data_IF_677851359529
#
_entry.id   IF_677851359529
#
_cell.length_a   1.000
_cell.length_b   1.000
_cell.length_c   1.000
_cell.angle_alpha   90.00
_cell.angle_beta   90.00
_cell.angle_gamma   90.00
#
_symmetry.space_group_name_H-M   'P 1'
#
loop_
_entity.id
_entity.type
_entity.pdbx_description
1 polymer ?
#
# COMPACT_ATOMS: atom_id res chain seq x y z
N UNK A 1 -23.18 25.33 -4.56
CA UNK A 1 -22.81 23.61 -4.37
C UNK A 1 -21.47 23.62 -5.36
N UNK A 2 -20.31 23.55 -5.22
CA UNK A 2 -19.38 23.69 -5.93
C UNK A 2 -18.90 21.97 -5.85
N UNK A 3 -18.57 21.79 -7.30
CA UNK A 3 -18.29 20.36 -7.34
C UNK A 3 -16.95 20.27 -7.24
N UNK A 4 -16.47 19.77 -5.86
CA UNK A 4 -15.19 19.45 -5.76
C UNK A 4 -15.55 17.42 -6.42
N UNK A 5 -14.95 18.35 -7.81
CA UNK A 5 -14.22 17.09 -8.72
C UNK A 5 -12.38 17.46 -8.14
N UNK A 6 -11.89 16.96 -6.62
CA UNK A 6 -10.97 16.25 -6.65
C UNK A 6 -10.95 14.96 -6.85
N UNK A 7 -10.03 14.51 -7.83
CA UNK A 7 -9.98 13.11 -8.00
C UNK A 7 -8.80 12.85 -8.11
N UNK A 8 -8.65 11.67 -6.68
CA UNK A 8 -7.50 11.73 -6.28
C UNK A 8 -6.70 10.39 -7.70
N UNK A 9 -8.04 9.53 -7.96
CA UNK A 9 -7.48 8.68 -9.54
C UNK A 9 -7.30 9.55 -10.55
N UNK A 10 -7.65 10.96 -11.04
CA UNK A 10 -6.94 11.75 -12.10
C UNK A 10 -5.68 12.40 -11.52
N UNK A 11 -5.44 12.03 -10.31
CA UNK A 11 -4.08 12.81 -9.89
C UNK A 11 -2.99 11.56 -10.18
N UNK A 12 -3.69 10.04 -10.04
CA UNK A 12 -2.73 9.06 -10.25
C UNK A 12 -2.55 9.14 -11.64
N UNK A 13 -3.83 9.25 -12.67
CA UNK A 13 -3.72 9.14 -13.89
C UNK A 13 -2.49 10.32 -14.40
N UNK A 14 -2.42 11.31 -13.82
CA UNK A 14 -1.79 12.45 -14.05
C UNK A 14 -0.20 12.88 -14.42
N UNK A 15 -0.02 11.55 -13.03
CA UNK A 15 1.36 10.59 -12.90
C UNK A 15 1.76 9.86 -13.76
N UNK A 16 0.96 9.22 -14.20
CA UNK A 16 0.72 7.85 -15.24
C UNK A 16 1.03 6.58 -14.73
N UNK A 17 0.28 6.71 -12.96
CA UNK A 17 0.35 5.48 -12.33
C UNK A 17 -1.32 5.21 -12.58
N UNK A 18 -1.03 3.54 -12.66
CA UNK A 18 -2.33 2.66 -12.73
C UNK A 18 -2.36 1.84 -11.56
N UNK A 19 -3.68 1.56 -10.69
CA UNK A 19 -3.75 0.78 -9.61
C UNK A 19 -4.54 -0.84 -10.56
N UNK A 20 -3.81 -1.37 -9.82
CA UNK A 20 -3.99 -3.14 -10.13
C UNK A 20 -5.92 -3.34 -9.52
N UNK A 21 -5.98 -4.62 -10.41
CA UNK A 21 -7.59 -4.94 -10.22
C UNK A 21 -7.16 -5.26 -8.76
N UNK A 22 -7.35 -5.20 -7.70
CA UNK A 22 -7.52 -5.95 -6.72
C UNK A 22 -8.18 -6.93 -6.31
N UNK A 23 -9.68 -7.24 -6.63
CA UNK A 23 -10.13 -8.59 -7.15
C UNK A 23 -9.60 -9.50 -8.31
N UNK A 24 -9.18 -9.07 -8.89
CA UNK A 24 -8.75 -10.45 -10.02
C UNK A 24 -6.85 -10.58 -9.34
N UNK A 25 -6.58 -9.70 -8.58
CA UNK A 25 -5.01 -10.30 -8.36
C UNK A 25 -4.79 -10.99 -6.72
N UNK A 26 -6.48 -10.72 -6.10
CA UNK A 26 -6.49 -11.94 -4.86
C UNK A 26 -7.29 -13.32 -5.20
N UNK A 27 -8.25 -13.11 -6.41
CA UNK A 27 -8.40 -14.36 -6.95
C UNK A 27 -7.27 -15.34 -7.97
N UNK A 28 -6.34 -14.72 -8.06
CA UNK A 28 -4.92 -15.58 -8.79
C UNK A 28 -4.70 -16.10 -7.80
N UNK A 29 -4.34 -14.91 -6.57
CA UNK A 29 -3.23 -16.01 -5.64
C UNK A 29 -4.11 -16.62 -4.43
N UNK A 30 -4.78 -17.60 -4.67
CA UNK A 30 -5.87 -17.97 -3.28
C UNK A 30 -4.87 -19.13 -2.70
N UNK A 31 -3.91 -18.54 -2.27
CA UNK A 31 -2.92 -19.82 -0.95
C UNK A 31 -3.44 -19.12 0.48
N UNK A 32 -4.59 -20.38 0.36
CA UNK A 32 -4.42 -20.67 2.21
C UNK A 32 -4.43 -19.66 3.02
N UNK A 33 -4.26 -18.18 3.12
CA UNK A 33 -4.21 -17.07 4.27
C UNK A 33 -5.04 -16.79 4.49
N UNK A 34 -5.34 -16.84 6.31
CA UNK A 34 -6.40 -16.47 7.45
C UNK A 34 -6.64 -15.27 7.58
N UNK A 35 -6.77 -14.27 6.26
CA UNK A 35 -6.17 -12.95 6.99
C UNK A 35 -7.41 -11.91 5.93
N UNK A 36 -7.94 -11.22 6.22
CA UNK A 36 -8.61 -10.13 4.96
C UNK A 36 -7.65 -8.99 4.67
N UNK A 37 -8.45 -8.57 3.33
CA UNK A 37 -7.71 -7.26 2.58
C UNK A 37 -7.00 -6.08 3.48
N UNK A 38 -8.65 -5.65 4.23
CA UNK A 38 -8.97 -4.84 5.07
C UNK A 38 -9.90 -5.09 6.12
N UNK A 39 -9.96 -4.10 7.31
CA UNK A 39 -11.27 -3.96 8.44
C UNK A 39 -11.35 -2.99 8.77
N UNK A 40 -12.77 -2.37 8.54
CA UNK A 40 -12.96 -1.17 8.94
C UNK A 40 -13.69 -1.16 10.35
N UNK A 41 -13.31 -0.33 11.17
CA UNK A 41 -14.03 -0.25 12.99
C UNK A 41 -14.43 1.74 13.00
N UNK A 42 -15.73 1.56 13.13
CA UNK A 42 -15.84 2.89 12.67
C UNK A 42 -15.37 3.52 11.56
N UNK A 43 -15.10 4.84 11.51
CA UNK A 43 -14.49 5.72 10.25
C UNK A 43 -13.09 5.06 10.03
N UNK A 44 -12.33 3.97 10.92
CA UNK A 44 -11.00 4.18 10.68
C UNK A 44 -10.31 2.85 9.93
N UNK A 45 -9.89 2.65 8.87
CA UNK A 45 -9.69 1.28 7.62
C UNK A 45 -8.55 0.72 8.19
N UNK A 46 -8.36 -0.26 8.21
CA UNK A 46 -7.20 -0.57 8.44
C UNK A 46 -6.77 -1.38 7.77
N UNK A 47 -5.88 -1.86 6.74
CA UNK A 47 -5.28 -2.82 5.23
C UNK A 47 -4.19 -3.92 5.83
N UNK A 48 -4.45 -5.02 5.55
CA UNK A 48 -2.84 -5.64 5.55
C UNK A 48 -1.85 -5.21 4.71
N UNK A 49 -1.03 -6.41 5.34
CA UNK A 49 0.07 -5.88 4.28
C UNK A 49 0.45 -5.60 3.02
N UNK A 50 1.04 -4.66 2.48
CA UNK A 50 0.98 -4.96 0.87
C UNK A 50 2.18 -4.50 0.28
N UNK A 51 2.93 -5.48 -1.10
CA UNK A 51 4.14 -5.42 -1.10
C UNK A 51 4.37 -4.73 -3.29
N UNK A 52 5.17 -4.29 -3.61
CA UNK A 52 5.61 -3.85 -4.51
C UNK A 52 4.95 -4.66 -5.83
N UNK A 53 4.20 -4.33 -6.20
CA UNK A 53 3.66 -5.27 -7.80
C UNK A 53 3.07 -4.51 -8.82
N UNK A 54 4.08 -5.02 -9.87
CA UNK A 54 3.56 -4.21 -11.15
C UNK A 54 3.20 -5.20 -12.46
N UNK A 55 2.07 -4.92 -13.13
CA UNK A 55 1.47 -5.44 -13.87
C UNK A 55 1.15 -7.08 -13.77
N UNK A 56 0.47 -6.82 -12.07
CA UNK A 56 0.23 -7.94 -11.43
C UNK A 56 1.54 -8.99 -11.22
N UNK A 57 2.67 -8.83 -11.14
CA UNK A 57 3.82 -9.90 -10.48
C UNK A 57 4.80 -8.67 -9.43
N UNK A 58 5.51 -9.33 -8.70
CA UNK A 58 6.36 -8.82 -7.46
C UNK A 58 7.21 -8.34 -8.81
N UNK A 59 7.71 -6.89 -8.12
CA UNK A 59 8.22 -5.50 -8.16
C UNK A 59 9.59 -5.54 -7.58
N UNK A 60 10.97 -5.31 -8.55
CA UNK A 60 11.98 -4.94 -7.14
C UNK A 60 11.75 -5.99 -6.14
N UNK A 61 12.01 -6.89 -6.61
CA UNK A 61 12.65 -8.37 -5.57
C UNK A 61 13.86 -7.88 -5.17
N UNK A 62 14.41 -8.05 -3.95
CA UNK A 62 15.96 -8.34 -3.31
C UNK A 62 15.71 -7.76 -2.10
N UNK A 63 17.48 -7.84 -1.72
CA UNK A 63 17.43 -7.54 -0.35
C UNK A 63 18.37 -5.65 -0.38
N UNK A 64 17.66 -4.75 -0.10
CA UNK A 64 18.05 -3.65 -0.46
C UNK A 64 19.37 -2.99 0.31
N UNK A 65 20.32 -2.19 -0.90
CA UNK A 65 21.58 -2.64 -0.13
C UNK A 65 22.69 -3.63 -0.33
N UNK A 66 22.09 -4.38 -0.60
CA UNK A 66 23.14 -6.10 -1.32
C UNK A 66 22.19 -6.06 -3.00
N UNK A 67 21.14 -6.15 -2.96
CA UNK A 67 20.91 -6.39 -4.65
C UNK A 67 19.64 -5.12 -5.16
N UNK A 68 19.48 -4.26 -4.34
CA UNK A 68 18.90 -3.29 -4.13
C UNK A 68 19.76 -1.93 -3.97
N UNK A 69 19.72 -1.24 -4.78
CA UNK A 69 19.85 0.61 -4.52
C UNK A 69 18.55 1.01 -3.38
N UNK A 70 19.16 2.37 -2.75
CA UNK A 70 18.09 2.66 -2.17
C UNK A 70 16.90 3.25 -2.96
N UNK A 71 17.30 4.13 -4.05
CA UNK A 71 16.77 4.42 -5.53
C UNK A 71 15.46 3.19 -5.70
N UNK A 72 15.75 2.38 -6.01
CA UNK A 72 15.25 1.49 -6.23
C UNK A 72 14.37 0.49 -4.92
N UNK A 73 14.66 1.09 -3.82
CA UNK A 73 13.73 0.54 -2.87
C UNK A 73 12.86 1.51 -2.31
N UNK A 74 13.14 3.26 -2.90
CA UNK A 74 12.25 4.04 -2.75
C UNK A 74 11.19 3.56 -4.04
N UNK A 75 11.66 3.29 -4.69
CA UNK A 75 10.62 2.79 -5.70
C UNK A 75 9.77 1.59 -5.18
N UNK A 76 9.79 1.06 -4.86
CA UNK A 76 9.71 -0.75 -4.44
C UNK A 76 8.33 0.01 -3.26
N UNK A 77 8.81 1.21 -2.48
CA UNK A 77 7.94 1.68 -1.46
C UNK A 77 6.70 2.42 -2.31
N UNK A 78 7.13 3.10 -3.25
CA UNK A 78 5.73 3.69 -3.77
C UNK A 78 4.92 2.75 -4.70
N UNK A 79 5.49 1.60 -5.13
CA UNK A 79 4.52 0.33 -5.93
C UNK A 79 3.90 -0.34 -4.64
N UNK A 80 4.46 -0.42 -3.30
CA UNK A 80 3.90 -1.09 -2.47
C UNK A 80 2.62 -0.25 -2.12
N UNK A 81 2.81 1.06 -1.85
CA UNK A 81 1.52 1.98 -1.61
C UNK A 81 0.76 2.28 -2.61
N UNK A 82 1.01 1.95 -3.87
CA UNK A 82 -0.10 1.82 -5.22
C UNK A 82 -0.52 0.35 -4.70
N UNK A 83 -0.40 -0.91 -4.26
CA UNK A 83 -0.74 -1.70 -3.98
C UNK A 83 -2.29 -1.21 -2.53
N UNK A 84 -1.68 -0.83 -1.77
CA UNK A 84 -2.20 -0.46 -0.42
C UNK A 84 -3.47 0.65 -1.10
N UNK A 85 -3.05 1.48 -2.19
CA UNK A 85 -4.37 2.30 -3.07
C UNK A 85 -5.58 1.58 -3.43
N UNK A 86 -4.96 0.44 -4.35
CA UNK A 86 -5.57 -0.29 -4.89
C UNK A 86 -6.69 -1.29 -4.08
N UNK A 87 -5.83 -1.21 -2.59
CA UNK A 87 -6.95 -1.65 -1.19
C UNK A 87 -7.98 -0.80 -0.79
N UNK A 88 -8.00 0.58 -1.21
CA UNK A 88 -8.03 1.47 -0.59
C UNK A 88 -9.45 1.88 -1.49
N UNK A 89 -9.33 1.91 -2.69
CA UNK A 89 -10.40 2.19 -4.04
C UNK A 89 -10.93 0.70 -3.82
N UNK A 90 -11.14 -0.78 -3.80
CA UNK A 90 -11.93 -1.28 -3.47
C UNK A 90 -12.55 -1.20 -2.09
N UNK A 91 -11.94 -1.16 -1.55
CA UNK A 91 -12.58 -1.11 -0.13
C UNK A 91 -13.60 0.01 0.44
N UNK A 92 -13.56 1.62 -0.49
CA UNK A 92 -14.20 2.78 -0.50
C UNK A 92 -14.97 2.96 -1.81
N UNK A 93 -14.54 2.14 -2.75
CA UNK A 93 -15.22 2.63 -3.86
C UNK A 93 -14.54 4.19 -4.92
N UNK A 94 -14.46 4.84 -3.66
CA UNK A 94 -13.49 6.29 -4.04
C UNK A 94 -12.32 6.63 -3.18
N UNK A 95 -11.58 7.11 -3.41
CA UNK A 95 -9.95 7.57 -3.10
C UNK A 95 -10.38 8.70 -2.53
N UNK A 96 -11.01 9.97 -2.66
CA UNK A 96 -11.35 11.17 -2.63
C UNK A 96 -12.21 10.95 -1.05
N UNK A 97 -12.13 9.38 -0.60
CA UNK A 97 -12.78 9.21 0.63
C UNK A 97 -11.81 9.22 1.98
N UNK A 98 -10.91 8.90 1.68
CA UNK A 98 -9.65 9.31 2.40
C UNK A 98 -9.37 10.69 3.09
N UNK A 99 -9.78 10.51 4.21
CA UNK A 99 -9.54 12.02 5.21
C UNK A 99 -8.41 12.28 5.56
N UNK A 100 -7.51 11.31 5.82
CA UNK A 100 -6.47 11.54 6.42
C UNK A 100 -5.58 10.20 6.62
N UNK A 101 -4.51 10.12 6.21
CA UNK A 101 -3.61 8.80 6.49
C UNK A 101 -3.09 9.14 8.05
N UNK A 102 -3.38 8.04 8.81
CA UNK A 102 -3.16 7.55 10.15
C UNK A 102 -2.13 7.29 10.63
N UNK A 103 -2.05 6.29 9.76
CA UNK A 103 0.07 5.30 10.32
C UNK A 103 -0.10 4.73 8.96
N UNK A 104 2.00 4.80 9.16
CA UNK A 104 2.39 3.62 8.25
C UNK A 104 3.02 3.27 8.31
N UNK A 105 2.96 1.96 8.59
CA UNK A 105 4.57 0.89 9.11
C UNK A 105 5.33 0.59 7.50
N UNK A 106 6.78 0.58 7.32
CA UNK A 106 6.87 -0.04 6.19
C UNK A 106 8.36 -0.55 6.78
N UNK A 107 8.23 -1.95 6.04
CA UNK A 107 9.11 -3.24 6.45
C UNK A 107 10.66 -3.04 5.24
N UNK A 108 11.47 -2.97 4.99
CA UNK A 108 12.77 -3.04 4.37
C UNK A 108 13.25 -4.35 4.50
N UNK A 109 13.12 -5.05 3.64
CA UNK A 109 14.09 -6.50 3.52
C UNK A 109 15.59 -5.57 2.87
N UNK A 110 16.50 -5.89 4.21
CA UNK A 110 17.64 -4.72 4.11
C UNK A 110 19.02 -5.45 4.16
N UNK A 111 19.89 -5.24 3.54
CA UNK A 111 21.08 -6.02 4.54
C UNK A 111 21.93 -5.47 5.98
N UNK A 112 22.11 -6.93 6.73
CA UNK A 112 23.35 -6.42 7.34
C UNK A 112 23.56 -4.88 7.65
N UNK A 113 23.30 -4.10 8.32
CA UNK A 113 24.31 -2.85 8.56
C UNK A 113 23.42 -1.50 7.93
N UNK A 114 22.52 -1.71 7.25
CA UNK A 114 21.86 -0.71 6.48
C UNK A 114 20.90 -0.18 7.50
N UNK A 115 21.33 1.31 7.66
CA UNK A 115 20.48 2.53 7.83
C UNK A 115 19.42 3.48 7.68
N UNK A 116 19.39 3.32 6.21
CA UNK A 116 18.51 4.05 5.42
C UNK A 116 17.44 3.73 4.95
N UNK A 117 16.38 2.74 5.28
CA UNK A 117 14.98 2.28 5.98
C UNK A 117 14.33 4.03 5.20
N UNK A 118 13.91 5.15 6.13
CA UNK A 118 13.50 5.92 6.31
C UNK A 118 13.64 6.67 4.66
N UNK A 119 14.90 6.40 3.81
CA UNK A 119 14.93 6.87 2.64
C UNK A 119 14.17 5.95 1.61
N UNK A 120 14.28 5.07 2.25
CA UNK A 120 13.09 3.89 1.19
C UNK A 120 11.91 4.28 1.47
N UNK A 121 11.30 4.34 2.87
CA UNK A 121 10.01 4.69 3.07
C UNK A 121 9.29 5.85 2.62
N UNK A 122 10.10 7.10 2.70
CA UNK A 122 9.68 7.72 1.68
C UNK A 122 8.98 8.03 0.25
N UNK A 123 9.68 6.83 -0.57
CA UNK A 123 8.66 6.23 -1.84
C UNK A 123 7.62 6.29 -1.38
N UNK A 124 6.72 5.92 -0.66
CA UNK A 124 5.40 5.43 0.44
C UNK A 124 4.73 6.99 0.35
N UNK A 125 5.27 7.50 1.73
CA UNK A 125 5.05 8.79 2.18
C UNK A 125 4.46 9.92 1.41
N UNK A 126 5.70 9.94 0.31
CA UNK A 126 6.01 11.03 -0.73
C UNK A 126 4.32 11.13 -1.68
N UNK A 127 4.70 9.59 -2.17
CA UNK A 127 3.61 9.89 -3.04
C UNK A 127 1.83 9.95 -2.09
N UNK A 128 2.10 9.43 -0.58
CA UNK A 128 0.80 10.23 -0.28
C UNK A 128 0.26 11.36 0.16
N UNK A 129 1.44 12.44 0.37
CA UNK A 129 1.58 14.00 0.32
C UNK A 129 1.43 14.27 -0.88
N UNK A 130 1.87 13.39 -1.95
CA UNK A 130 1.26 14.29 -3.43
C UNK A 130 0.01 14.10 -4.20
N UNK A 131 -0.93 12.90 -3.49
CA UNK A 131 -1.94 12.53 -3.67
C UNK A 131 -2.97 13.85 -3.10
N UNK A 132 -2.71 13.45 -1.19
CA UNK A 132 -3.17 14.02 -0.53
C UNK A 132 -3.38 15.10 0.37
N UNK A 133 -2.20 16.23 -0.31
CA UNK A 133 -1.31 17.05 0.68
C UNK A 133 -1.29 16.91 2.28
N UNK A 134 -1.42 17.88 3.01
CA UNK A 134 -1.21 17.20 4.37
C UNK A 134 -1.58 16.54 4.91
N UNK A 135 -2.96 16.00 4.36
CA UNK A 135 -4.04 14.55 5.06
C UNK A 135 -2.79 13.43 4.63
N UNK A 136 -2.38 13.75 3.60
CA UNK A 136 -0.80 12.27 2.94
C UNK A 136 0.11 12.04 4.38
N UNK A 137 0.18 13.35 5.33
CA UNK A 137 1.64 12.87 6.19
C UNK A 137 0.83 11.98 7.23
N UNK A 138 1.33 10.65 7.43
CA UNK A 138 1.02 9.68 8.67
C UNK A 138 1.76 9.96 9.70
N UNK A 139 1.09 9.45 10.87
CA UNK A 139 2.38 8.69 11.44
C UNK A 139 2.94 7.51 11.18
N UNK A 140 4.63 7.51 11.48
CA UNK A 140 5.72 6.96 10.91
C UNK A 140 6.53 5.85 11.11
N UNK A 141 6.36 4.48 10.59
CA UNK A 141 7.72 3.46 11.38
C UNK A 141 8.32 3.21 10.11
N UNK A 142 10.00 3.00 10.18
CA UNK A 142 10.60 2.85 8.82
C UNK A 142 11.70 1.48 9.33
N UNK A 143 11.23 0.06 8.77
CA UNK A 143 12.25 -0.60 9.71
C UNK A 143 12.78 -1.40 9.19
N UNK A 144 13.85 -2.29 9.19
CA UNK A 144 14.89 -3.15 8.27
C UNK A 144 14.10 -4.87 8.93
N UNK A 145 13.97 -5.45 7.49
CA UNK A 145 13.88 -6.51 8.45
C UNK A 145 14.83 -7.80 7.19
N UNK A 146 14.91 -9.05 8.03
CA UNK A 146 16.03 -10.30 7.29
C UNK A 146 15.24 -10.84 6.28
N UNK A 147 13.84 -10.22 6.06
CA UNK A 147 12.89 -11.14 4.85
C UNK A 147 12.08 -10.83 4.84
N UNK A 148 11.32 -10.96 3.57
CA UNK A 148 9.61 -10.40 3.53
C UNK A 148 9.06 -11.59 2.46
N UNK A 149 7.91 -11.97 2.46
CA UNK A 149 7.35 -13.00 1.66
C UNK A 149 7.75 -12.84 0.24
N UNK A 150 7.69 -13.90 -0.59
CA UNK A 150 8.25 -14.09 -1.39
C UNK A 150 9.89 -13.11 -1.87
N UNK A 151 10.49 -12.81 -1.12
CA UNK A 151 11.46 -12.51 -1.70
C UNK A 151 10.98 -10.68 -1.59
N UNK A 152 10.13 -10.14 -1.42
CA UNK A 152 9.70 -8.65 -1.71
C UNK A 152 10.76 -8.02 -0.92
N UNK A 153 11.14 -7.11 -1.64
CA UNK A 153 11.75 -5.76 -0.92
C UNK A 153 11.60 -4.95 0.00
N UNK A 154 10.41 -4.60 -0.39
CA UNK A 154 9.13 -3.45 0.83
C UNK A 154 7.84 -4.03 0.87
N UNK A 155 7.34 -3.98 2.05
CA UNK A 155 6.40 -3.93 2.78
C UNK A 155 5.93 -2.86 3.51
N UNK A 156 4.44 -2.32 2.99
CA UNK A 156 4.01 -1.16 3.43
C UNK A 156 2.57 -1.99 4.63
N UNK A 157 2.07 -1.59 5.47
CA UNK A 157 1.08 -1.28 6.25
C UNK A 157 0.45 -0.20 6.35
N UNK A 158 -0.95 0.68 6.13
CA UNK A 158 -1.53 1.80 5.98
C UNK A 158 -2.69 1.69 6.96
N UNK A 159 -3.32 2.52 7.56
CA UNK A 159 -3.91 2.72 8.06
C UNK A 159 -4.72 4.31 7.95
N UNK A 160 -5.96 4.44 7.37
CA UNK A 160 -6.58 5.48 6.94
C UNK A 160 -7.61 6.40 7.73
N UNK A 161 -7.99 7.07 8.12
CA UNK A 161 -9.60 7.69 8.46
C UNK A 161 -10.28 7.89 6.99
N UNK A 162 -11.31 7.54 7.31
CA UNK A 162 -12.31 8.17 5.92
C UNK A 162 -13.68 8.29 6.00
N UNK A 163 -14.61 8.43 5.33
CA UNK A 163 -16.32 9.57 5.26
C UNK A 163 -16.56 8.59 4.66
N UNK A 164 -17.99 8.70 5.07
CA UNK A 164 -19.04 8.01 4.14
C UNK A 164 -19.26 6.60 5.01
N UNK A 165 -20.68 5.88 4.35
CA UNK A 165 -21.19 4.61 5.31
C UNK A 165 -20.71 3.74 4.49
N UNK A 166 -20.21 2.89 5.27
CA UNK A 166 -19.67 1.78 4.42
C UNK A 166 -18.56 1.33 4.03
N UNK A 167 -18.30 -0.03 3.86
CA UNK A 167 -17.38 -0.21 3.00
C UNK A 167 -18.01 -1.68 2.24
N UNK A 168 -17.12 -1.95 1.16
CA UNK A 168 -17.04 -3.03 0.03
C UNK A 168 -16.36 -4.29 1.48
N UNK A 169 -17.34 -5.35 1.28
CA UNK A 169 -16.80 -6.36 2.35
C UNK A 169 -15.22 -6.72 1.33
N UNK A 170 -14.49 -7.29 3.09
CA UNK A 170 -13.31 -7.08 2.74
C UNK A 170 -13.11 -9.08 1.84
N UNK A 171 -11.75 -8.73 0.76
CA UNK A 171 -11.40 -9.87 0.18
C UNK A 171 -11.16 -10.67 1.01
N UNK A 172 -11.29 -12.12 1.60
CA UNK A 172 -10.53 -13.08 2.23
C UNK A 172 -10.13 -13.68 1.43
N UNK A 173 -9.06 -14.72 1.87
CA UNK A 173 -8.93 -15.85 1.35
C UNK A 173 -9.45 -17.35 1.69
N UNK A 174 -10.23 -16.97 2.01
CA UNK A 174 -11.07 -18.52 3.15
C UNK A 174 -11.25 -19.86 2.24
N UNK A 175 -10.61 -19.94 0.93
CA UNK A 175 -10.12 -21.24 0.64
C UNK A 175 -9.72 -22.48 1.42
N UNK A 176 -10.01 -22.99 2.55
CA UNK A 176 -9.75 -24.02 2.74
C UNK A 176 -10.72 -24.76 2.38
N UNK A 177 -10.67 -25.50 1.26
CA UNK A 177 -11.29 -26.63 1.14
C UNK A 177 -10.22 -27.76 1.95
N UNK A 178 -11.43 -28.25 2.52
CA UNK A 178 -11.50 -29.82 3.21
C UNK A 178 -11.08 -31.18 2.66
#
# INVERSE_FOLDING_TARGET
MTCLIMHIEKKLDALGLTLMDLDRAYRANAAGARFVSHLAVNNVLYLSGTTPVRDGKPHLVGVVGADLSVEQGYEAARYALLSSLAALKYALGDLDRVQQAVQLIGFVNSAPGFSEQPRVINGATDLLVELYGDRGKPTRAAIGCQGLALGHSVEVVLTVLFTGLGTTPPLARDHYVK
#
